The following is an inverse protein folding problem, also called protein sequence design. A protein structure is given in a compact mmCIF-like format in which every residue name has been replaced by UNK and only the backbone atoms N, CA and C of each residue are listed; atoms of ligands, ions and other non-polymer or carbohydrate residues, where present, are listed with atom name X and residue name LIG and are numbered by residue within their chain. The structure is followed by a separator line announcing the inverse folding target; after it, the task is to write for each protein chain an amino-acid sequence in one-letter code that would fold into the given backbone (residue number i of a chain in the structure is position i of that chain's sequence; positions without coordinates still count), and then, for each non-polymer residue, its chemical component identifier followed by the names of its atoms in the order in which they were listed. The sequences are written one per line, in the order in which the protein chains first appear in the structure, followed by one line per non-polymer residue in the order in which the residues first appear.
data_IF_662371556888
#
_entry.id   IF_662371556888
#
_cell.length_a   1.000
_cell.length_b   1.000
_cell.length_c   1.000
_cell.angle_alpha   90.00
_cell.angle_beta   90.00
_cell.angle_gamma   90.00
#
_symmetry.space_group_name_H-M   'P 1'
#
loop_
_entity.id
_entity.type
_entity.pdbx_description
1 polymer ?
#
# COMPACT_ATOMS: atom_id res chain seq x y z
N UNK A 1 -15.95 47.99 -26.00
CA UNK A 1 -15.48 46.59 -26.94
C UNK A 1 -15.48 45.64 -25.44
N UNK A 2 -16.35 44.78 -26.06
CA UNK A 2 -17.02 43.05 -25.43
C UNK A 2 -15.74 42.35 -25.57
N UNK A 3 -15.06 41.40 -24.71
CA UNK A 3 -14.23 40.08 -25.02
C UNK A 3 -14.77 39.33 -23.64
N UNK A 4 -15.96 38.60 -24.25
CA UNK A 4 -16.34 37.38 -23.22
C UNK A 4 -14.88 35.83 -23.47
N UNK A 5 -14.92 34.93 -22.89
CA UNK A 5 -14.36 34.33 -21.63
C UNK A 5 -13.83 33.79 -21.80
N UNK A 6 -12.45 33.34 -20.76
CA UNK A 6 -11.93 32.04 -19.79
C UNK A 6 -11.83 30.85 -21.61
N UNK A 7 -10.34 31.21 -22.70
CA UNK A 7 -9.55 30.26 -23.07
C UNK A 7 -9.00 29.44 -21.92
N UNK A 8 -9.44 28.22 -21.57
CA UNK A 8 -8.87 27.51 -21.16
C UNK A 8 -7.61 27.12 -21.44
N UNK A 9 -6.77 27.98 -21.38
CA UNK A 9 -5.39 27.33 -22.17
C UNK A 9 -4.53 26.73 -21.19
N UNK A 10 -4.61 25.47 -20.86
CA UNK A 10 -3.49 24.48 -20.44
C UNK A 10 -2.76 24.47 -21.09
N UNK A 11 -1.93 25.31 -21.13
CA UNK A 11 -0.29 25.03 -21.26
C UNK A 11 0.03 23.83 -20.72
N UNK A 12 0.88 22.80 -21.32
CA UNK A 12 1.52 21.88 -20.75
C UNK A 12 2.27 22.53 -19.77
N UNK A 13 2.25 22.40 -18.48
CA UNK A 13 3.10 23.16 -17.09
C UNK A 13 4.63 22.25 -17.82
N UNK A 14 5.50 23.14 -18.36
CA UNK A 14 6.41 22.81 -18.77
C UNK A 14 7.56 22.62 -17.00
N UNK A 15 7.63 20.85 -16.64
CA UNK A 15 7.83 20.63 -15.56
C UNK A 15 9.18 21.14 -15.34
N UNK A 16 8.93 22.12 -14.53
CA UNK A 16 9.78 22.30 -13.44
C UNK A 16 10.15 21.63 -12.61
N UNK A 17 11.37 21.07 -12.42
CA UNK A 17 12.16 20.55 -11.56
C UNK A 17 11.60 21.05 -10.01
N UNK A 18 10.87 21.29 -9.52
CA UNK A 18 10.14 21.46 -8.55
C UNK A 18 10.28 20.16 -7.31
N UNK A 19 10.76 20.35 -6.65
CA UNK A 19 10.50 19.31 -5.71
C UNK A 19 9.27 18.90 -5.27
N UNK A 20 8.56 18.28 -5.96
CA UNK A 20 6.88 18.06 -5.30
C UNK A 20 7.55 16.83 -4.42
N UNK A 21 6.90 16.98 -3.08
CA UNK A 21 7.71 16.06 -1.86
C UNK A 21 6.85 14.76 -2.33
N UNK A 22 7.48 13.69 -1.87
CA UNK A 22 6.55 12.09 -2.19
C UNK A 22 5.34 12.18 -1.40
N UNK A 23 5.43 12.28 -0.23
CA UNK A 23 4.16 12.30 0.10
C UNK A 23 3.06 13.48 -0.22
N UNK A 24 3.48 14.48 -0.66
CA UNK A 24 2.22 15.38 -1.23
C UNK A 24 1.42 14.54 -2.55
N UNK A 25 2.84 14.24 -3.66
CA UNK A 25 2.21 12.77 -4.99
C UNK A 25 1.23 11.81 -4.09
N UNK A 26 1.95 11.56 -3.10
CA UNK A 26 0.85 10.55 -2.21
C UNK A 26 -0.41 10.63 -2.21
N UNK A 27 -0.30 11.80 -1.34
CA UNK A 27 -2.04 12.25 -0.93
C UNK A 27 -2.86 12.71 -2.30
N UNK A 28 -1.98 13.25 -3.11
CA UNK A 28 -2.61 13.63 -4.53
C UNK A 28 -3.70 12.70 -5.03
N UNK A 29 -2.59 11.78 -5.04
CA UNK A 29 -2.69 10.41 -5.77
C UNK A 29 -3.89 9.67 -5.33
N UNK A 30 -3.94 9.71 -4.17
CA UNK A 30 -5.18 8.74 -3.49
C UNK A 30 -6.18 9.72 -3.94
N UNK A 31 -6.08 11.27 -3.50
CA UNK A 31 -7.33 12.15 -3.83
C UNK A 31 -8.25 11.70 -5.43
N UNK A 32 -6.91 11.67 -6.28
CA UNK A 32 -7.54 10.89 -7.73
C UNK A 32 -8.05 10.15 -7.88
N UNK A 33 -7.32 8.85 -7.13
CA UNK A 33 -7.88 7.40 -7.47
C UNK A 33 -8.93 7.70 -6.89
N UNK A 34 -9.98 8.10 -5.47
CA UNK A 34 -10.84 8.34 -5.21
C UNK A 34 -12.04 8.91 -6.15
N UNK A 35 -11.66 9.99 -6.46
CA UNK A 35 -12.46 10.78 -7.86
C UNK A 35 -12.20 9.79 -8.89
N UNK A 36 -12.29 8.96 -8.88
CA UNK A 36 -11.88 8.02 -9.95
C UNK A 36 -11.50 8.33 -11.54
N UNK A 37 -10.17 9.37 -10.96
CA UNK A 37 -9.38 10.05 -12.34
C UNK A 37 -8.35 9.07 -12.16
N UNK A 38 -8.32 7.92 -12.73
CA UNK A 38 -7.10 6.99 -12.72
C UNK A 38 -5.75 7.32 -13.30
N UNK A 39 -5.83 8.37 -14.42
CA UNK A 39 -4.74 8.60 -14.85
C UNK A 39 -4.05 10.01 -14.18
N UNK A 40 -4.73 10.56 -13.33
CA UNK A 40 -3.60 11.80 -13.15
C UNK A 40 -3.71 11.00 -11.38
N UNK A 41 -4.30 9.42 -10.81
CA UNK A 41 -3.69 9.00 -9.76
C UNK A 41 -2.57 8.22 -10.01
N UNK A 42 -2.56 7.70 -11.41
CA UNK A 42 -1.19 6.92 -12.21
C UNK A 42 -0.06 7.87 -11.95
N UNK A 43 -0.30 8.80 -12.34
CA UNK A 43 1.14 9.42 -12.60
C UNK A 43 1.18 10.25 -11.42
N UNK A 44 0.68 10.73 -10.38
CA UNK A 44 1.00 11.17 -8.87
C UNK A 44 1.86 9.47 -8.93
N UNK A 45 1.41 8.55 -8.68
CA UNK A 45 2.01 7.61 -7.42
C UNK A 45 2.96 7.22 -8.53
N UNK A 46 3.46 7.17 -9.88
CA UNK A 46 4.61 7.02 -10.63
C UNK A 46 5.66 8.09 -10.08
N UNK A 47 5.49 9.53 -10.05
CA UNK A 47 6.10 10.55 -9.90
C UNK A 47 6.57 10.20 -8.56
N UNK A 48 5.88 9.71 -7.40
CA UNK A 48 5.96 9.08 -6.19
C UNK A 48 7.64 8.59 -5.90
N UNK A 49 7.42 7.20 -7.02
CA UNK A 49 7.94 6.16 -6.97
C UNK A 49 9.25 6.37 -7.58
N UNK A 50 9.30 7.30 -8.78
CA UNK A 50 10.34 7.85 -9.05
C UNK A 50 11.73 8.95 -8.15
N UNK A 51 10.97 9.07 -7.59
CA UNK A 51 11.71 10.28 -6.28
C UNK A 51 12.08 9.73 -5.16
N UNK A 52 11.51 8.76 -4.82
CA UNK A 52 11.42 7.97 -3.57
C UNK A 52 11.47 6.29 -3.42
N UNK A 53 12.35 5.58 -3.72
CA UNK A 53 12.47 3.98 -4.63
C UNK A 53 11.35 3.17 -3.20
N UNK A 54 11.58 3.71 -2.16
CA UNK A 54 11.47 3.34 -0.77
C UNK A 54 9.65 3.90 -0.09
N UNK A 55 8.47 4.81 -1.20
CA UNK A 55 7.35 4.69 -1.11
C UNK A 55 6.83 3.35 -1.06
N UNK A 56 6.76 2.75 0.10
CA UNK A 56 6.12 1.46 -0.22
C UNK A 56 4.31 1.40 0.10
N UNK A 57 3.86 2.27 0.64
CA UNK A 57 2.59 2.93 0.38
C UNK A 57 2.39 3.48 -0.80
N UNK A 58 3.22 4.10 -1.82
CA UNK A 58 2.61 4.00 -2.90
C UNK A 58 2.55 2.72 -4.18
N UNK A 59 3.73 1.54 -4.05
CA UNK A 59 3.84 0.58 -4.26
C UNK A 59 2.95 -0.29 -4.22
N UNK A 60 1.92 -0.30 -2.64
CA UNK A 60 0.62 -0.84 -2.46
C UNK A 60 -0.59 -0.39 -2.96
N UNK A 61 -0.47 0.70 -3.49
CA UNK A 61 -1.88 1.50 -3.85
C UNK A 61 -1.70 1.36 -5.22
N UNK A 62 -0.64 1.16 -5.96
CA UNK A 62 -0.69 1.32 -7.24
C UNK A 62 -0.78 -0.12 -7.86
N UNK A 63 -0.18 -1.42 -6.67
CA UNK A 63 -1.08 -2.75 -7.02
C UNK A 63 -1.95 -2.94 -7.00
N UNK A 64 -2.64 -2.65 -5.94
CA UNK A 64 -4.18 -2.54 -5.42
C UNK A 64 -4.91 -2.29 -6.31
N UNK A 65 -4.85 -1.37 -6.64
CA UNK A 65 -5.82 -0.55 -7.75
C UNK A 65 -5.14 -0.76 -9.19
N UNK A 66 -3.94 -1.42 -9.57
CA UNK A 66 -3.92 -2.08 -11.07
C UNK A 66 -3.43 -0.70 -11.49
N UNK A 67 -3.38 0.47 -11.06
CA UNK A 67 -2.93 1.83 -11.67
C UNK A 67 -1.48 1.98 -12.76
N UNK A 68 -0.72 0.87 -12.37
CA UNK A 68 0.36 0.78 -13.73
C UNK A 68 0.60 -0.98 -13.86
N UNK A 69 1.40 -1.20 -15.00
CA UNK A 69 1.76 -2.75 -15.40
C UNK A 69 2.89 -2.76 -14.04
N UNK A 70 2.79 -4.58 -14.03
CA UNK A 70 4.10 -4.70 -12.98
C UNK A 70 5.72 -4.28 -13.66
N UNK A 71 5.80 -4.62 -15.19
CA UNK A 71 6.93 -4.23 -15.72
C UNK A 71 7.20 -2.59 -15.44
N UNK A 72 6.19 -2.02 -15.70
CA UNK A 72 6.32 -0.07 -15.05
C UNK A 72 6.78 0.10 -14.06
N UNK A 73 6.03 -0.67 -13.13
CA UNK A 73 6.62 -0.57 -11.30
C UNK A 73 8.04 -0.94 -10.81
N UNK A 74 8.50 -2.54 -12.19
CA UNK A 74 9.66 -2.71 -11.69
C UNK A 74 10.96 -1.97 -12.05
N UNK A 75 10.59 -1.29 -13.40
CA UNK A 75 11.35 -0.08 -13.85
C UNK A 75 11.42 0.89 -13.01
N UNK A 76 10.24 1.50 -12.36
CA UNK A 76 10.81 2.81 -11.88
C UNK A 76 10.79 2.60 -10.40
N UNK A 77 11.12 1.34 -9.70
CA UNK A 77 11.83 0.99 -9.02
C UNK A 77 13.16 0.55 -8.78
N UNK A 78 13.55 -0.21 -10.15
CA UNK A 78 15.19 -0.08 -10.52
C UNK A 78 15.79 1.33 -10.87
N UNK A 79 15.05 2.06 -11.56
CA UNK A 79 15.59 4.02 -11.75
C UNK A 79 15.62 4.17 -10.45
N UNK A 80 14.23 4.53 -9.38
CA UNK A 80 15.00 5.03 -8.22
C UNK A 80 15.51 4.66 -7.49
N UNK A 81 15.94 3.62 -7.32
CA UNK A 81 17.33 2.96 -6.38
C UNK A 81 18.75 3.54 -7.20
N UNK A 82 18.74 3.46 -8.55
CA UNK A 82 19.62 3.63 -9.33
C UNK A 82 20.27 5.20 -9.47
N UNK A 83 19.37 5.86 -8.80
CA UNK A 83 19.31 7.18 -8.95
C UNK A 83 19.87 7.96 -7.53
N UNK A 84 19.33 6.94 -6.22
CA UNK A 84 19.06 7.72 -5.13
C UNK A 84 20.49 6.91 -4.61
N UNK A 85 21.28 7.68 -3.49
CA UNK A 85 22.30 7.67 -2.65
C UNK A 85 22.25 6.56 -1.48
N UNK A 86 21.25 5.42 -1.62
CA UNK A 86 20.83 4.04 -0.74
C UNK A 86 22.26 4.25 0.16
N UNK A 87 22.04 3.41 1.44
CA UNK A 87 22.85 3.14 2.32
C UNK A 87 22.26 1.67 2.07
N UNK A 88 23.26 0.47 2.79
CA UNK A 88 23.10 -0.92 2.61
C UNK A 88 21.77 -1.37 3.06
N UNK A 89 21.42 -0.75 4.04
CA UNK A 89 19.60 -1.47 4.69
C UNK A 89 18.80 -1.03 3.59
N UNK A 90 18.98 0.03 2.86
CA UNK A 90 18.01 0.92 1.69
C UNK A 90 18.11 0.21 0.81
N UNK A 91 19.16 -0.01 -0.12
CA UNK A 91 19.90 -1.04 -1.09
C UNK A 91 18.81 -2.59 -0.94
N UNK A 92 18.98 -3.01 0.15
CA UNK A 92 18.63 -4.26 0.68
C UNK A 92 16.88 -4.23 0.82
N UNK A 93 16.02 -3.07 1.31
CA UNK A 93 14.56 -2.89 1.15
C UNK A 93 14.41 -2.61 0.03
N UNK A 94 14.97 -1.96 -0.93
CA UNK A 94 14.42 -1.63 -2.21
C UNK A 94 14.52 -3.24 -3.18
N UNK A 95 15.82 -4.19 -2.65
CA UNK A 95 15.82 -5.10 -3.64
C UNK A 95 14.40 -6.01 -3.17
N UNK A 96 14.35 -6.22 -1.63
CA UNK A 96 12.87 -6.42 -1.37
C UNK A 96 11.73 -6.16 -2.00
N UNK A 97 11.43 -4.69 -1.89
CA UNK A 97 10.68 -3.93 -2.72
C UNK A 97 10.51 -5.13 -3.68
N UNK A 98 11.56 -4.95 -4.81
CA UNK A 98 11.56 -5.38 -6.38
C UNK A 98 11.14 -6.82 -6.12
N UNK A 99 11.82 -7.67 -5.29
CA UNK A 99 11.01 -8.88 -5.15
C UNK A 99 9.89 -9.31 -4.80
N UNK A 100 9.02 -8.69 -3.94
CA UNK A 100 7.79 -8.45 -3.74
C UNK A 100 6.85 -7.81 -4.73
N UNK A 101 6.75 -6.88 -5.64
CA UNK A 101 6.07 -6.51 -6.89
C UNK A 101 6.53 -8.09 -7.89
N UNK A 102 7.47 -8.96 -7.86
CA UNK A 102 7.81 -9.81 -8.96
C UNK A 102 7.02 -11.22 -8.65
N UNK A 103 6.94 -11.47 -7.40
CA UNK A 103 6.10 -12.48 -6.79
C UNK A 103 4.58 -12.48 -7.07
N UNK A 104 4.20 -11.04 -7.15
CA UNK A 104 2.49 -11.11 -7.38
C UNK A 104 2.26 -11.26 -8.90
N UNK A 105 2.93 -11.97 -9.56
CA UNK A 105 2.77 -12.94 -10.58
C UNK A 105 2.80 -14.35 -10.78
N UNK A 106 1.88 -14.69 -9.69
CA UNK A 106 0.54 -15.93 -10.08
C UNK A 106 -0.84 -15.51 -9.06
N UNK A 107 -1.89 -16.20 -9.86
CA UNK A 107 -3.14 -16.62 -8.87
C UNK A 107 -2.65 -18.11 -8.81
N UNK A 108 -1.83 -18.16 -7.71
CA UNK A 108 -1.80 -19.31 -6.96
C UNK A 108 -3.36 -19.06 -5.93
N UNK A 109 -4.00 -20.36 -6.06
CA UNK A 109 -5.35 -20.73 -4.81
C UNK A 109 -4.58 -20.80 -3.58
N UNK A 110 -4.81 -19.82 -3.00
CA UNK A 110 -4.19 -20.26 -1.39
C UNK A 110 -4.49 -18.86 -1.18
N UNK A 111 -6.10 -18.72 -1.15
CA UNK A 111 -7.18 -18.38 0.15
C UNK A 111 -7.17 -19.58 1.33
N UNK A 112 -6.13 -18.95 2.05
CA UNK A 112 -6.19 -20.05 3.33
C UNK A 112 -5.63 -19.74 4.35
N UNK A 113 -6.13 -19.24 5.65
CA UNK A 113 -5.59 -19.22 6.84
C UNK A 113 -4.35 -19.14 7.32
N UNK A 114 -4.03 -17.20 7.22
CA UNK A 114 -3.72 -16.73 8.41
C UNK A 114 -3.56 -15.21 8.64
N UNK A 115 -5.36 -15.39 9.25
CA UNK A 115 -5.53 -14.21 10.01
C UNK A 115 -7.40 -14.32 10.97
N UNK A 116 -6.69 -15.97 11.27
CA UNK A 116 -7.80 -16.35 12.44
C UNK A 116 -6.88 -17.53 13.05
N UNK A 117 -6.62 -17.43 14.07
CA UNK A 117 -6.16 -17.54 15.24
C UNK A 117 -5.30 -16.48 16.63
N UNK A 118 -5.29 -16.22 16.94
CA UNK A 118 -4.74 -14.94 18.24
C UNK A 118 -5.78 -15.00 18.94
N UNK A 119 -6.72 -15.71 18.94
CA UNK A 119 -7.83 -15.69 20.35
C UNK A 119 -8.39 -17.15 20.49
N UNK A 120 -7.41 -17.89 20.86
CA UNK A 120 -7.53 -18.99 21.57
C UNK A 120 -6.60 -19.88 22.13
N UNK A 121 -6.27 -19.46 23.48
CA UNK A 121 -5.09 -19.62 23.93
C UNK A 121 -5.88 -19.17 25.78
N UNK A 122 -6.94 -20.10 25.96
CA UNK A 122 -7.27 -20.32 27.45
C UNK A 122 -7.64 -22.07 27.43
N UNK A 123 -6.55 -22.29 27.35
CA UNK A 123 -6.01 -23.47 28.28
C UNK A 123 -7.56 -24.69 28.70
N UNK A 124 -7.33 -26.16 28.24
CA UNK A 124 -8.07 -27.54 28.12
C UNK A 124 -7.31 -27.64 29.35
N UNK A 125 -8.84 -28.18 29.91
CA UNK A 125 -8.57 -29.74 31.28
C UNK A 125 -7.78 -29.46 32.56
N UNK A 126 -8.13 -30.41 33.45
CA UNK A 126 -9.35 -30.90 34.06
C UNK A 126 -8.76 -31.35 35.58
N UNK A 127 -8.96 -31.79 36.53
CA UNK A 127 -10.66 -32.34 37.02
C UNK A 127 -11.25 -32.17 38.65
N UNK A 128 -12.16 -32.70 38.36
CA UNK A 128 -12.97 -32.82 39.62
C UNK A 128 -12.59 -33.28 41.57
N UNK A 129 -13.51 -32.15 42.25
CA UNK A 129 -13.37 -32.34 43.17
C UNK A 129 -14.49 -32.88 43.98
N UNK A 130 -14.64 -33.75 45.07
CA UNK A 130 -16.19 -34.07 45.68
C UNK A 130 -16.75 -33.29 46.40
N UNK A 131 -17.73 -33.22 46.82
CA UNK A 131 -18.50 -32.76 48.34
C UNK A 131 -19.84 -33.29 47.59
N UNK A 132 -20.42 -34.39 48.98
CA UNK A 132 -21.61 -35.24 49.47
C UNK A 132 -22.45 -34.60 50.71
N UNK A 133 -23.68 -33.98 50.79
CA UNK A 133 -24.56 -33.97 52.10
C UNK A 133 -24.31 -32.95 53.09
N UNK A 134 -25.11 -32.66 54.02
CA UNK A 134 -26.49 -33.15 54.29
C UNK A 134 -27.57 -32.10 54.25
N UNK A 135 -29.07 -31.87 54.32
CA UNK A 135 -30.10 -31.63 55.30
C UNK A 135 -30.54 -30.03 55.58
N UNK A 136 -31.50 -29.00 55.65
CA UNK A 136 -32.49 -29.14 56.47
C UNK A 136 -34.14 -29.00 56.07
N UNK A 137 -35.22 -29.66 56.77
CA UNK A 137 -36.22 -29.65 56.23
C UNK A 137 -36.81 -27.83 56.62
N UNK A 138 -38.22 -28.56 56.14
CA UNK A 138 -39.61 -26.90 56.39
C UNK A 138 -39.41 -25.77 55.34
N UNK A 139 -40.55 -25.47 55.11
CA UNK A 139 -42.44 -25.97 55.95
C UNK A 139 -43.38 -26.17 54.06
#
# INVERSE_FOLDING_TARGET
MVCDPIGCNIQPCSVVKGAAIPGLLFILGKSYNIAQNRHSASACFRGCLERDALAVDAIEEVIRHRLLSKSDILICLEEAAYQSDLNETELKLSEMAILYVDGISTPNNMHSHARAQAVAILEEEEPEEQVDQPEYLES
#
